data_IF_833089414124
#
_entry.id   IF_833089414124
#
_cell.length_a   1.000
_cell.length_b   1.000
_cell.length_c   1.000
_cell.angle_alpha   90.00
_cell.angle_beta   90.00
_cell.angle_gamma   90.00
#
_symmetry.space_group_name_H-M   'P 1'
#
loop_
_entity.id
_entity.type
_entity.pdbx_description
1 polymer ?
#
# COMPACT_ATOMS: atom_id res chain seq x y z
N UNK A 1 21.16 -9.27 21.21
CA UNK A 1 21.23 -7.76 20.01
C UNK A 1 22.32 -6.90 20.75
N UNK A 2 23.84 -7.03 19.64
CA UNK A 2 24.65 -6.17 20.09
C UNK A 2 24.01 -4.34 19.20
N UNK A 3 23.66 -3.61 20.22
CA UNK A 3 23.54 -2.25 19.73
C UNK A 3 25.36 -1.94 19.11
N UNK A 4 25.52 -1.55 18.20
CA UNK A 4 26.60 -0.92 17.73
C UNK A 4 25.93 0.74 18.11
N UNK A 5 26.41 1.10 19.70
CA UNK A 5 27.00 2.36 19.68
C UNK A 5 28.05 3.04 18.91
N UNK A 6 27.91 3.77 18.26
CA UNK A 6 29.29 4.89 17.40
C UNK A 6 28.80 5.91 17.80
N UNK A 7 29.88 6.05 19.03
CA UNK A 7 30.34 7.64 19.54
C UNK A 7 29.08 8.22 20.70
N UNK A 8 28.52 7.41 21.42
CA UNK A 8 27.50 8.13 22.42
C UNK A 8 29.18 8.19 24.11
N UNK A 9 29.53 9.25 24.09
CA UNK A 9 29.43 9.45 25.33
C UNK A 9 28.87 9.35 26.70
N UNK A 10 28.93 8.65 27.36
CA UNK A 10 27.69 8.36 28.21
C UNK A 10 26.33 8.24 28.87
N UNK A 11 25.63 7.06 28.57
CA UNK A 11 24.57 6.40 29.06
C UNK A 11 23.36 7.06 29.29
N UNK A 12 23.02 7.60 27.91
CA UNK A 12 21.68 8.03 27.96
C UNK A 12 20.74 7.52 26.30
N UNK A 13 20.54 6.77 26.20
CA UNK A 13 19.64 6.62 24.99
C UNK A 13 18.34 7.73 24.83
N UNK A 14 19.17 8.45 23.95
CA UNK A 14 17.55 8.96 23.35
C UNK A 14 16.81 8.85 22.49
N UNK A 15 15.41 9.23 22.78
CA UNK A 15 14.23 8.91 21.96
C UNK A 15 14.53 8.87 20.69
N UNK A 16 15.32 9.83 20.06
CA UNK A 16 15.59 10.07 18.53
C UNK A 16 16.53 8.80 18.13
N UNK A 17 17.38 8.34 18.90
CA UNK A 17 18.18 7.34 18.67
C UNK A 17 17.70 5.98 18.89
N UNK A 18 16.85 5.52 19.58
CA UNK A 18 16.14 4.50 19.01
C UNK A 18 14.69 3.90 18.11
N UNK A 19 14.76 5.50 17.48
CA UNK A 19 13.52 5.79 16.40
C UNK A 19 14.77 5.54 15.47
N UNK A 20 15.32 6.06 14.65
CA UNK A 20 16.44 5.63 13.94
C UNK A 20 17.24 4.54 14.02
N UNK A 21 17.67 3.41 15.00
CA UNK A 21 17.68 2.17 14.91
C UNK A 21 16.72 1.41 14.64
N UNK A 22 15.60 1.68 15.02
CA UNK A 22 13.92 0.83 14.50
C UNK A 22 14.39 0.98 12.98
N UNK A 23 13.90 2.26 12.80
CA UNK A 23 14.22 2.89 11.07
C UNK A 23 14.96 1.74 10.24
N UNK A 24 16.10 1.75 10.72
CA UNK A 24 17.27 0.90 9.91
C UNK A 24 17.05 -0.54 10.23
N UNK A 25 16.34 -1.10 10.94
CA UNK A 25 15.87 -2.52 11.42
C UNK A 25 14.50 -2.72 10.49
N UNK A 26 13.60 -2.20 10.45
CA UNK A 26 12.45 -2.28 9.86
C UNK A 26 12.21 -1.80 8.74
N UNK A 27 13.27 -1.30 7.85
CA UNK A 27 12.67 0.17 6.69
C UNK A 27 11.77 0.80 6.82
N UNK A 28 11.07 1.17 7.89
CA UNK A 28 10.08 2.18 8.26
C UNK A 28 10.88 3.03 8.46
N UNK A 29 9.94 4.74 7.86
CA UNK A 29 11.04 5.87 7.66
C UNK A 29 10.76 6.52 9.17
N UNK A 30 11.93 6.88 9.51
CA UNK A 30 11.76 7.63 10.78
C UNK A 30 10.62 8.50 10.98
N UNK A 31 10.13 9.36 9.79
CA UNK A 31 8.79 10.20 9.94
C UNK A 31 7.79 9.58 10.32
N UNK A 32 7.52 7.99 10.56
CA UNK A 32 6.50 7.40 10.39
C UNK A 32 6.57 6.49 11.84
N UNK A 33 7.88 6.59 12.36
CA UNK A 33 7.86 6.08 14.11
C UNK A 33 8.14 7.34 14.84
N UNK A 34 8.02 8.75 14.03
CA UNK A 34 7.90 9.85 15.27
C UNK A 34 6.43 10.57 15.62
N UNK A 35 6.21 10.76 16.93
CA UNK A 35 5.31 11.45 16.93
C UNK A 35 4.43 12.87 16.68
N UNK A 36 5.73 12.98 15.20
CA UNK A 36 5.25 14.04 13.89
C UNK A 36 4.03 13.59 13.53
N UNK A 37 3.59 12.46 13.49
CA UNK A 37 2.39 11.46 12.43
C UNK A 37 1.14 12.20 13.05
N UNK A 38 1.36 12.61 14.55
CA UNK A 38 -0.57 12.94 14.73
C UNK A 38 -1.03 14.17 14.60
N UNK A 39 -0.04 15.34 14.38
CA UNK A 39 0.18 16.23 13.84
C UNK A 39 0.15 16.61 11.73
N UNK A 40 0.48 15.29 11.60
CA UNK A 40 0.67 15.37 9.85
C UNK A 40 -0.42 14.86 9.67
N UNK A 41 -1.18 13.93 10.48
CA UNK A 41 -2.26 13.48 10.19
C UNK A 41 -3.68 14.37 10.60
N UNK A 42 -3.78 15.22 11.26
CA UNK A 42 -4.80 16.22 11.56
C UNK A 42 -4.70 17.19 10.08
N UNK A 43 -3.63 17.48 9.77
CA UNK A 43 -3.55 18.47 8.53
C UNK A 43 -3.58 17.34 7.35
N UNK A 44 -4.22 16.69 7.65
CA UNK A 44 -3.93 15.15 5.69
C UNK A 44 -5.10 15.67 5.10
N UNK A 45 -6.52 15.91 5.57
CA UNK A 45 -7.19 16.29 4.83
C UNK A 45 -7.33 17.01 3.99
N UNK A 46 -6.45 18.72 4.76
CA UNK A 46 -6.33 20.26 4.37
C UNK A 46 -5.16 19.63 3.01
N UNK A 47 -4.31 19.49 3.65
CA UNK A 47 -3.06 19.26 2.33
C UNK A 47 -3.88 18.86 1.08
N UNK A 48 -4.53 17.60 1.47
CA UNK A 48 -5.26 16.92 -0.18
C UNK A 48 -6.08 17.38 -0.84
N UNK A 49 -7.09 18.55 0.00
CA UNK A 49 -7.60 19.68 -0.40
C UNK A 49 -7.02 20.74 -1.16
N UNK A 50 -6.25 21.02 -0.92
CA UNK A 50 -5.16 21.76 -1.50
C UNK A 50 -4.53 21.67 -2.70
N UNK A 51 -4.36 20.34 -2.79
CA UNK A 51 -3.76 19.51 -4.35
C UNK A 51 -4.65 18.74 -5.31
N UNK A 52 -5.84 18.28 -5.02
CA UNK A 52 -6.68 17.85 -5.42
C UNK A 52 -8.31 18.48 -5.26
N UNK A 53 -8.52 18.96 -6.19
CA UNK A 53 -10.02 19.48 -6.43
C UNK A 53 -11.04 19.21 -6.35
N UNK A 54 -12.24 18.95 -6.04
CA UNK A 54 -13.58 18.89 -6.57
C UNK A 54 -13.70 17.22 -6.18
N UNK A 55 -12.93 16.67 -5.02
CA UNK A 55 -13.22 15.25 -4.99
C UNK A 55 -12.77 15.23 -3.30
N UNK A 56 -13.53 16.27 -2.47
CA UNK A 56 -13.88 16.15 -0.79
C UNK A 56 -14.43 15.30 -0.57
N UNK A 57 -15.42 14.89 -1.25
CA UNK A 57 -15.89 13.85 -0.35
C UNK A 57 -14.86 12.33 -0.02
N UNK A 58 -14.68 11.97 -1.67
CA UNK A 58 -13.46 10.94 -1.20
C UNK A 58 -12.17 11.17 -0.29
N UNK A 59 -11.96 12.79 -0.39
CA UNK A 59 -10.47 12.77 0.48
C UNK A 59 -11.28 12.72 2.18
N UNK A 60 -12.35 13.42 2.52
CA UNK A 60 -12.86 13.26 3.90
C UNK A 60 -12.72 11.40 4.28
N UNK A 61 -13.63 10.80 2.99
CA UNK A 61 -13.46 9.45 3.57
C UNK A 61 -12.25 8.53 3.56
N UNK A 62 -11.52 8.86 3.13
CA UNK A 62 -9.83 8.31 3.12
C UNK A 62 -9.20 8.52 4.47
N UNK A 63 -9.30 10.02 4.39
CA UNK A 63 -8.41 10.58 5.62
C UNK A 63 -8.81 9.81 6.76
N UNK A 64 -10.72 10.16 7.54
CA UNK A 64 -11.25 9.24 8.37
C UNK A 64 -10.78 8.46 8.61
N UNK A 65 -10.57 7.28 7.77
CA UNK A 65 -10.81 6.03 7.97
C UNK A 65 -9.09 5.60 7.88
N UNK A 66 -8.12 6.65 7.37
CA UNK A 66 -6.89 6.31 7.95
C UNK A 66 -6.60 6.75 9.16
N UNK A 67 -7.50 7.95 9.52
CA UNK A 67 -7.51 8.48 11.18
C UNK A 67 -7.48 7.31 11.89
N UNK A 68 -8.77 6.48 11.94
CA UNK A 68 -9.58 5.43 12.59
C UNK A 68 -8.38 4.55 12.51
N UNK A 69 -7.83 3.77 11.45
CA UNK A 69 -7.05 2.82 11.49
C UNK A 69 -5.43 3.15 12.53
N UNK A 70 -5.15 4.14 12.23
CA UNK A 70 -3.80 4.71 13.17
C UNK A 70 -4.17 4.86 14.68
N UNK A 71 -5.50 5.55 15.18
CA UNK A 71 -5.98 5.53 16.12
C UNK A 71 -6.01 3.75 16.85
N UNK A 72 -5.60 3.21 16.00
CA UNK A 72 -5.56 1.22 16.48
C UNK A 72 -6.87 0.32 16.58
N UNK A 73 -7.72 1.72 15.67
CA UNK A 73 -9.45 1.09 15.58
C UNK A 73 -9.72 -0.01 14.31
N UNK A 74 -8.64 -0.16 13.35
CA UNK A 74 -8.82 -0.86 12.51
C UNK A 74 -8.83 -2.90 12.68
N UNK A 75 -9.38 -3.30 12.36
CA UNK A 75 -9.44 -4.60 12.24
C UNK A 75 -8.40 -5.22 11.62
N UNK A 76 -7.07 -5.92 12.82
CA UNK A 76 -6.02 -6.32 12.66
C UNK A 76 -5.58 -7.33 11.40
N UNK A 77 -6.79 -8.10 10.64
CA UNK A 77 -6.50 -8.77 10.21
C UNK A 77 -6.77 -8.25 8.50
N UNK A 78 -7.13 -6.76 8.47
CA UNK A 78 -7.28 -6.16 7.65
C UNK A 78 -6.06 -4.76 6.90
N UNK A 79 -5.86 -4.79 5.70
CA UNK A 79 -5.67 -3.40 5.14
C UNK A 79 -6.12 -2.42 6.25
N UNK A 80 -4.78 -0.74 6.20
CA UNK A 80 -5.31 0.17 7.04
C UNK A 80 -6.95 0.77 6.37
N UNK A 81 -6.76 0.42 4.63
CA UNK A 81 -8.31 1.08 3.97
C UNK A 81 -8.14 0.21 2.77
N UNK A 82 -9.64 -0.14 2.24
CA UNK A 82 -9.65 -0.46 1.31
C UNK A 82 -10.80 0.46 0.34
N UNK A 83 -10.52 1.76 -0.66
CA UNK A 83 -11.44 2.06 -1.28
C UNK A 83 -11.95 1.63 -2.47
N UNK A 84 -12.76 1.46 -3.09
CA UNK A 84 -13.26 1.84 -4.41
C UNK A 84 -13.71 3.15 -5.16
N UNK A 85 -13.40 3.66 -6.15
CA UNK A 85 -13.45 4.74 -6.77
C UNK A 85 -13.90 4.73 -7.66
N UNK A 86 -15.13 4.92 -8.13
CA UNK A 86 -15.53 5.18 -9.80
C UNK A 86 -16.12 6.76 -9.77
N UNK A 87 -16.05 5.83 -10.91
CA UNK A 87 -16.00 7.64 -12.18
C UNK A 87 -15.09 7.62 -13.47
N UNK A 88 -15.89 8.92 -14.18
CA UNK A 88 -14.64 8.73 -15.63
C UNK A 88 -13.84 8.62 -15.38
N UNK A 89 -13.08 8.98 -16.40
CA UNK A 89 -11.42 8.86 -16.68
C UNK A 89 -11.38 10.28 -16.76
N UNK A 90 -10.55 10.59 -16.30
CA UNK A 90 -9.55 12.05 -15.98
C UNK A 90 -9.81 12.73 -14.83
N UNK A 91 -10.90 12.57 -13.91
CA UNK A 91 -11.59 13.28 -12.65
C UNK A 91 -10.85 13.60 -11.58
N UNK A 92 -9.81 12.90 -11.25
CA UNK A 92 -8.27 12.99 -10.56
C UNK A 92 -8.10 12.14 -9.76
N UNK A 93 -8.61 10.49 -10.16
CA UNK A 93 -8.26 9.38 -9.36
C UNK A 93 -7.08 8.97 -9.11
N UNK A 94 -5.77 9.13 -9.68
CA UNK A 94 -4.92 8.81 -10.11
C UNK A 94 -4.03 9.50 -9.45
N UNK A 95 -4.24 11.14 -9.51
CA UNK A 95 -3.99 12.44 -8.28
C UNK A 95 -4.26 12.36 -6.79
N UNK A 96 -4.90 11.58 -6.67
CA UNK A 96 -5.84 11.47 -5.51
C UNK A 96 -4.99 10.28 -4.72
N UNK A 97 -4.15 9.32 -5.11
CA UNK A 97 -3.74 8.59 -4.97
C UNK A 97 -2.18 8.69 -4.39
N UNK A 98 -2.03 9.60 -5.62
CA UNK A 98 -0.57 10.27 -5.35
C UNK A 98 -0.39 11.17 -4.57
N UNK A 99 -1.22 11.87 -4.13
CA UNK A 99 -1.29 13.04 -2.94
C UNK A 99 -1.39 12.46 -1.80
N UNK A 100 -1.72 11.24 -1.64
CA UNK A 100 -2.00 10.37 -0.54
C UNK A 100 -0.99 10.03 0.02
N UNK A 101 -0.24 9.08 -1.00
CA UNK A 101 1.20 8.53 -0.77
C UNK A 101 2.00 9.61 -0.72
N UNK A 102 2.23 11.04 -1.12
CA UNK A 102 3.19 11.66 -0.71
C UNK A 102 2.88 12.59 0.59
N UNK A 103 1.50 13.11 0.96
CA UNK A 103 1.42 13.44 2.16
C UNK A 103 1.96 12.45 3.33
N UNK A 104 1.20 11.14 3.01
CA UNK A 104 1.40 10.03 4.25
C UNK A 104 3.24 9.75 4.33
N UNK A 105 3.84 10.49 3.45
CA UNK A 105 5.49 10.05 2.82
C UNK A 105 5.91 8.68 2.98
N UNK A 106 5.00 7.83 2.23
CA UNK A 106 5.09 6.36 1.78
C UNK A 106 4.52 6.38 0.05
N UNK A 107 5.49 5.52 0.18
CA UNK A 107 5.74 4.99 -1.73
C UNK A 107 4.41 4.95 -2.33
N UNK A 108 4.40 4.75 -3.43
CA UNK A 108 3.06 4.61 -4.60
C UNK A 108 3.25 4.03 -5.52
N UNK A 109 2.88 2.42 -5.13
CA UNK A 109 2.75 1.00 -6.11
C UNK A 109 1.52 1.18 -6.98
N UNK A 110 1.84 1.39 -8.15
CA UNK A 110 0.78 1.24 -9.21
C UNK A 110 0.74 -0.46 -10.19
N UNK A 111 -0.80 -0.65 -10.34
CA UNK A 111 -0.56 -2.15 -11.06
C UNK A 111 -1.80 -1.29 -12.46
N UNK A 112 -1.97 -1.23 -13.14
CA UNK A 112 -2.42 -0.86 -14.23
C UNK A 112 -3.25 -2.46 -14.45
N UNK A 113 -4.31 -2.63 -13.88
CA UNK A 113 -5.44 -3.93 -14.44
C UNK A 113 -5.29 -4.21 -15.83
N UNK A 114 -5.27 -3.13 -16.96
CA UNK A 114 -5.42 -3.88 -17.97
C UNK A 114 -4.56 -4.98 -19.05
N UNK A 115 -2.85 -4.71 -18.15
CA UNK A 115 -2.11 -5.15 -18.57
C UNK A 115 -2.46 -6.85 -18.10
N UNK A 116 -3.55 -7.50 -16.55
CA UNK A 116 -3.70 -8.49 -16.24
C UNK A 116 -5.03 -8.85 -16.77
N UNK A 117 -5.28 -9.10 -17.97
CA UNK A 117 -7.14 -9.46 -18.62
C UNK A 117 -6.59 -10.64 -19.07
N UNK A 118 -5.43 -11.34 -19.39
CA UNK A 118 -5.56 -12.86 -19.33
C UNK A 118 -4.82 -13.67 -18.41
N UNK A 119 -5.55 -14.93 -18.38
CA UNK A 119 -5.15 -15.86 -17.22
C UNK A 119 -3.66 -16.08 -16.92
N UNK A 120 -2.77 -16.12 -17.48
CA UNK A 120 -1.10 -16.34 -17.48
C UNK A 120 -0.76 -15.42 -17.21
N UNK A 121 -1.12 -13.79 -16.96
CA UNK A 121 -0.68 -12.35 -16.56
C UNK A 121 -0.67 -12.56 -14.95
N UNK A 122 -1.94 -13.54 -14.12
CA UNK A 122 -1.57 -13.86 -12.56
C UNK A 122 -0.41 -13.90 -12.28
N UNK A 123 -0.06 -14.47 -12.95
CA UNK A 123 1.77 -15.23 -12.76
C UNK A 123 2.55 -14.25 -12.47
N UNK A 124 2.40 -13.07 -13.05
CA UNK A 124 3.45 -12.01 -13.01
C UNK A 124 3.12 -11.40 -11.62
N UNK A 125 1.66 -11.03 -11.56
CA UNK A 125 1.49 -10.25 -10.00
C UNK A 125 1.78 -11.37 -8.81
N UNK A 126 1.31 -12.94 -8.72
CA UNK A 126 1.30 -13.65 -7.85
C UNK A 126 2.81 -14.79 -8.19
N UNK A 127 3.69 -14.71 -8.73
CA UNK A 127 4.51 -15.25 -9.05
C UNK A 127 4.03 -16.77 -10.18
N UNK A 128 4.58 -17.66 -10.71
CA UNK A 128 4.51 -18.51 -11.49
C UNK A 128 4.55 -20.05 -10.32
N UNK A 129 3.71 -20.63 -10.63
CA UNK A 129 4.02 -22.36 -9.93
C UNK A 129 5.18 -22.72 -10.26
N UNK A 130 5.98 -23.72 -9.01
CA UNK A 130 7.11 -24.49 -9.88
C UNK A 130 7.23 -25.78 -11.34
N UNK A 131 8.01 -25.21 -11.84
CA UNK A 131 8.19 -25.72 -13.00
C UNK A 131 7.32 -25.30 -14.17
N UNK A 132 7.07 -24.10 -14.13
CA UNK A 132 6.72 -23.23 -15.29
C UNK A 132 8.02 -22.00 -16.01
N UNK A 133 7.80 -22.04 -16.89
CA UNK A 133 8.81 -20.78 -17.30
C UNK A 133 8.84 -19.39 -16.89
N UNK A 134 9.75 -19.03 -15.82
CA UNK A 134 10.34 -17.89 -15.45
C UNK A 134 9.96 -18.06 -13.53
N UNK A 135 10.35 -19.50 -13.25
CA UNK A 135 10.07 -19.78 -11.98
C UNK A 135 11.29 -19.87 -11.38
N UNK A 136 12.33 -19.40 -11.96
CA UNK A 136 13.78 -19.24 -11.69
C UNK A 136 14.13 -17.95 -11.91
N UNK A 137 13.42 -17.08 -12.34
CA UNK A 137 14.02 -15.54 -12.43
C UNK A 137 13.83 -15.15 -11.35
N UNK A 138 15.30 -15.09 -10.29
CA UNK A 138 14.17 -14.44 -8.45
C UNK A 138 14.02 -12.91 -8.33
N UNK A 139 13.45 -12.56 -9.61
CA UNK A 139 12.92 -11.21 -9.24
C UNK A 139 11.24 -11.47 -10.11
N UNK A 140 11.06 -12.64 -10.48
CA UNK A 140 9.64 -13.04 -10.95
C UNK A 140 9.11 -13.82 -9.96
N UNK A 141 9.88 -15.17 -9.36
CA UNK A 141 9.75 -16.45 -8.28
C UNK A 141 8.83 -15.65 -7.25
N UNK A 142 8.71 -14.36 -6.75
CA UNK A 142 7.49 -14.26 -6.09
C UNK A 142 6.76 -13.30 -6.19
N UNK A 143 6.26 -12.95 -7.80
CA UNK A 143 5.33 -11.98 -7.81
C UNK A 143 5.65 -10.54 -8.15
N UNK A 144 5.54 -9.45 -8.91
CA UNK A 144 5.23 -8.21 -8.49
C UNK A 144 4.99 -7.60 -7.27
N UNK A 145 3.48 -8.44 -7.41
CA UNK A 145 2.91 -7.49 -5.87
C UNK A 145 3.69 -7.73 -5.21
N UNK A 146 3.50 -8.86 -4.43
CA UNK A 146 3.98 -9.55 -3.44
C UNK A 146 5.89 -9.16 -3.25
N UNK A 147 6.38 -8.86 -4.04
CA UNK A 147 7.77 -8.20 -4.11
C UNK A 147 7.66 -6.83 -3.67
N UNK A 148 6.76 -5.98 -4.53
CA UNK A 148 6.76 -4.73 -3.81
C UNK A 148 6.01 -4.44 -2.38
N UNK A 149 5.15 -5.23 -1.95
CA UNK A 149 4.60 -5.51 -0.70
C UNK A 149 5.67 -5.72 0.24
N UNK A 150 6.44 -6.36 -0.22
CA UNK A 150 7.46 -7.11 1.31
C UNK A 150 8.89 -5.39 1.01
N UNK A 151 8.78 -4.60 0.42
CA UNK A 151 9.74 -3.89 -0.13
C UNK A 151 9.27 -2.45 0.43
N UNK A 152 7.83 -2.61 0.28
CA UNK A 152 7.25 -1.48 1.01
C UNK A 152 5.76 -1.42 1.74
N UNK A 153 6.26 -2.09 2.92
CA UNK A 153 4.96 -2.88 3.36
C UNK A 153 4.10 -1.65 4.21
N UNK A 154 4.09 -0.37 3.99
CA UNK A 154 3.37 0.64 4.11
C UNK A 154 2.63 1.62 2.92
N UNK A 155 3.14 1.05 1.61
CA UNK A 155 2.18 1.75 0.35
C UNK A 155 1.22 2.46 0.44
N UNK A 156 0.80 2.99 -0.12
CA UNK A 156 -0.40 3.43 -1.34
C UNK A 156 -0.35 2.04 -2.72
N UNK A 157 -1.53 1.20 -2.22
CA UNK A 157 -1.31 0.58 -3.73
C UNK A 157 -2.15 1.09 -4.45
N UNK A 158 -2.02 1.20 -5.91
CA UNK A 158 -3.25 1.43 -6.59
C UNK A 158 -3.12 0.39 -7.51
N UNK A 159 -4.93 0.02 -7.84
CA UNK A 159 -4.98 -1.19 -8.82
C UNK A 159 -6.23 0.09 -9.87
N UNK A 160 -4.93 0.31 -11.04
CA UNK A 160 -6.13 0.98 -11.95
C UNK A 160 -6.93 0.13 -12.70
N UNK A 161 -8.03 0.42 -13.20
CA UNK A 161 -9.02 -0.10 -14.08
C UNK A 161 -9.21 -1.79 -13.86
N UNK A 162 -9.70 -1.56 -12.98
CA UNK A 162 -9.60 -3.01 -11.83
C UNK A 162 -10.88 -3.87 -13.09
N UNK A 163 -11.30 -3.13 -13.67
CA UNK A 163 -13.13 -4.04 -14.56
C UNK A 163 -12.55 -4.90 -15.62
N UNK A 164 -10.58 -4.70 -16.13
CA UNK A 164 -10.48 -5.03 -17.17
C UNK A 164 -9.94 -6.35 -16.75
N UNK A 165 -9.65 -6.69 -15.27
CA UNK A 165 -8.60 -7.39 -14.77
C UNK A 165 -8.94 -9.32 -14.94
N UNK A 166 -8.47 -10.07 -15.41
CA UNK A 166 -9.15 -11.41 -15.22
C UNK A 166 -9.91 -11.65 -14.01
N UNK A 167 -10.24 -12.96 -13.53
CA UNK A 167 -11.35 -12.85 -13.24
C UNK A 167 -10.49 -13.63 -11.26
N UNK A 168 -9.24 -13.82 -11.84
CA UNK A 168 -8.30 -14.85 -10.76
C UNK A 168 -7.75 -13.75 -10.26
N UNK A 169 -7.64 -12.68 -10.69
CA UNK A 169 -6.73 -11.06 -10.14
C UNK A 169 -7.83 -10.52 -9.03
N UNK A 170 -9.11 -10.23 -9.76
CA UNK A 170 -10.38 -10.08 -8.34
C UNK A 170 -10.25 -10.67 -7.33
N UNK A 171 -10.44 -12.09 -7.79
CA UNK A 171 -9.96 -13.17 -6.25
C UNK A 171 -8.88 -12.68 -5.53
N UNK A 172 -7.74 -12.23 -6.07
CA UNK A 172 -6.39 -12.00 -5.57
C UNK A 172 -6.97 -10.77 -4.55
N UNK A 173 -7.30 -9.98 -5.41
CA UNK A 173 -7.46 -8.53 -4.47
C UNK A 173 -8.87 -8.61 -3.13
N UNK A 174 -9.69 -9.64 -3.75
CA UNK A 174 -10.29 -10.09 -2.28
C UNK A 174 -9.77 -10.69 -1.05
N UNK A 175 -9.05 -11.42 -1.17
CA UNK A 175 -8.43 -12.16 -0.37
C UNK A 175 -7.06 -10.88 0.12
N UNK A 176 -6.81 -9.92 -0.22
CA UNK A 176 -5.93 -8.52 0.14
C UNK A 176 -7.01 -8.04 1.16
N UNK A 177 -8.03 -7.35 0.55
CA UNK A 177 -8.86 -6.92 1.29
C UNK A 177 -9.53 -7.63 2.34
N UNK A 178 -9.90 -8.69 2.77
CA UNK A 178 -10.20 -9.27 3.38
C UNK A 178 -9.94 -9.82 4.33
N UNK A 179 -8.48 -10.42 4.38
CA UNK A 179 -7.43 -11.45 4.79
C UNK A 179 -6.52 -10.82 5.20
N UNK A 180 -6.02 -9.11 4.83
CA UNK A 180 -4.82 -8.77 4.62
C UNK A 180 -3.46 -9.53 4.47
N UNK A 181 -3.83 -10.39 3.88
CA UNK A 181 -2.68 -11.38 3.07
C UNK A 181 -2.82 -11.98 1.82
N UNK A 182 -1.67 -12.16 0.79
CA UNK A 182 -1.65 -13.15 -0.17
C UNK A 182 -0.76 -13.80 0.03
N UNK A 183 -0.91 -15.33 -0.76
CA UNK A 183 0.26 -16.38 -0.46
C UNK A 183 0.70 -16.31 -2.46
N UNK A 184 1.02 -16.05 -2.50
CA UNK A 184 2.10 -16.30 -3.64
C UNK A 184 1.68 -17.93 -4.72
N UNK A 185 2.58 -18.14 -5.90
CA UNK A 185 2.36 -19.77 -6.43
C UNK A 185 3.52 -20.12 -5.86
N UNK A 186 4.60 -19.67 -5.65
CA UNK A 186 5.82 -20.71 -4.30
C UNK A 186 5.31 -20.25 -3.30
N UNK A 187 4.72 -20.34 -2.33
CA UNK A 187 4.11 -20.34 -1.55
C UNK A 187 5.08 -18.68 -0.25
N UNK A 188 5.11 -17.88 -0.53
CA UNK A 188 5.35 -16.78 -0.38
C UNK A 188 4.45 -15.81 0.34
N UNK A 189 4.41 -15.43 0.74
CA UNK A 189 3.27 -14.72 2.01
C UNK A 189 3.48 -13.36 2.06
N UNK A 190 2.54 -12.21 1.28
CA UNK A 190 2.94 -10.92 1.74
C UNK A 190 1.65 -10.37 2.17
N UNK A 191 2.40 -9.65 3.69
CA UNK A 191 1.43 -8.89 4.52
C UNK A 191 0.94 -7.60 4.10
N UNK A 192 -0.32 -7.62 4.15
CA UNK A 192 -0.74 -6.14 3.33
C UNK A 192 -1.47 -5.84 4.36
N UNK A 193 -1.43 -6.26 5.67
CA UNK A 193 -2.40 -5.21 6.61
C UNK A 193 -2.02 -4.02 6.84
N UNK A 194 -0.68 -3.01 6.74
CA UNK A 194 -0.61 -1.94 6.72
C UNK A 194 -0.19 -1.47 5.31
N UNK A 195 -0.71 -1.71 4.48
CA UNK A 195 -0.81 -1.23 3.05
C UNK A 195 -2.13 -0.21 2.98
N UNK A 196 -2.45 0.62 2.20
CA UNK A 196 -3.70 1.49 1.50
C UNK A 196 -4.03 0.95 0.45
N UNK A 197 -5.17 -0.17 -0.06
CA UNK A 197 -5.63 -0.04 -1.02
C UNK A 197 -6.58 0.91 -2.00
N UNK A 198 -6.15 1.29 -3.44
CA UNK A 198 -7.40 1.89 -3.65
C UNK A 198 -7.71 1.22 -5.50
N UNK A 199 -8.63 1.11 -5.47
CA UNK A 199 -9.20 0.40 -6.39
C UNK A 199 -9.87 1.04 -7.34
N UNK A 200 -9.60 1.77 -8.61
CA UNK A 200 -9.89 2.23 -9.75
C UNK A 200 -10.79 1.98 -10.65
N UNK A 201 -12.35 1.86 -10.70
CA UNK A 201 -13.12 1.61 -12.26
C UNK A 201 -13.29 2.67 -13.13
N UNK A 202 -13.59 3.01 -14.36
CA UNK A 202 -13.79 3.54 -15.05
C UNK A 202 -15.50 3.49 -15.56
N UNK A 203 -16.11 2.06 -15.61
CA UNK A 203 -17.51 1.94 -15.90
C UNK A 203 -18.52 1.89 -15.24
N UNK A 204 -18.63 2.57 -14.07
CA UNK A 204 -19.64 2.83 -12.86
C UNK A 204 -20.76 3.98 -13.36
N UNK A 205 -20.84 4.25 -14.44
CA UNK A 205 -21.18 5.82 -14.47
C UNK A 205 -21.86 5.57 -16.30
N UNK A 206 -22.24 4.41 -16.73
CA UNK A 206 -23.19 4.53 -18.68
C UNK A 206 -23.93 3.10 -18.36
N UNK A 207 -24.69 2.77 -17.10
CA UNK A 207 -25.24 1.23 -16.60
C UNK A 207 -26.96 2.21 -15.91
#
# INVERSE_FOLDING_TARGET
ARLRLNGVKEGKIDHEEIIHEISQMTGISIEQLSQKQASNLKTLEEKMKLQVFGQDKAINTITDKILVARAGLKNLNKPVGSFLFLGPTGCGKTETARQLAKTLGVELVRFDMSEYQEKHSIAKLIGSPPGYVGYEDSNMGGGMFINEVEKNPHAVVLFDEVEKAHRDVSNMLLQVMDYGTVTGSNGKKADCRNITCLLYTSDAADE
#
